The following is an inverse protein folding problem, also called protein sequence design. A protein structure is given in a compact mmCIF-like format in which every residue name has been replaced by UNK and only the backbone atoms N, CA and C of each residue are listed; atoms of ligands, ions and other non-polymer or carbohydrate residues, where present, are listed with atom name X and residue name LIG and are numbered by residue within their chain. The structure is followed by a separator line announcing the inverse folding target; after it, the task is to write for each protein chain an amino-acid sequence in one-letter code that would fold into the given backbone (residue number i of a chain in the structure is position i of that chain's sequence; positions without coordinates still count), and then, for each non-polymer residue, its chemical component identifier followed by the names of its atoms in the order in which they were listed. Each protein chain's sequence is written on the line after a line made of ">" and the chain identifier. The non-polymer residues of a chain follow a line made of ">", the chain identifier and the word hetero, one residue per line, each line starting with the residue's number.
data_IF_460099090062
#
_entry.id   IF_460099090062
#
_cell.length_a   1.000
_cell.length_b   1.000
_cell.length_c   1.000
_cell.angle_alpha   90.00
_cell.angle_beta   90.00
_cell.angle_gamma   90.00
#
_symmetry.space_group_name_H-M   'P 1'
#
loop_
_entity.id
_entity.type
_entity.pdbx_description
1 polymer ?
#
# COMPACT_ATOMS: atom_id res chain seq x y z
N UNK A 1 -29.17 14.47 7.16
CA UNK A 1 -29.05 13.22 5.66
C UNK A 1 -27.32 12.97 6.36
N UNK A 2 -26.90 11.98 6.91
CA UNK A 2 -26.09 11.69 7.47
C UNK A 2 -24.95 12.01 6.18
N UNK A 3 -23.76 12.67 6.24
CA UNK A 3 -22.65 12.29 5.76
C UNK A 3 -22.08 11.51 5.65
N UNK A 4 -21.89 10.29 4.26
CA UNK A 4 -21.14 9.33 4.53
C UNK A 4 -19.57 9.96 4.52
N UNK A 5 -18.84 10.13 5.02
CA UNK A 5 -17.69 10.35 4.99
C UNK A 5 -17.22 8.73 4.22
N UNK A 6 -17.12 8.97 3.28
CA UNK A 6 -16.39 8.14 2.21
C UNK A 6 -15.00 8.70 2.42
N UNK A 7 -14.21 7.89 3.32
CA UNK A 7 -12.60 8.06 3.66
C UNK A 7 -12.47 7.21 1.77
N UNK A 8 -11.72 7.66 1.48
CA UNK A 8 -11.10 6.51 0.01
C UNK A 8 -10.51 5.52 0.78
N UNK A 9 -10.11 4.85 0.06
CA UNK A 9 -9.80 3.29 0.99
C UNK A 9 -8.17 3.99 0.71
N UNK A 10 -7.39 4.36 -0.48
CA UNK A 10 -6.30 4.99 0.29
C UNK A 10 -6.16 6.05 1.39
N UNK A 11 -7.10 6.94 2.15
CA UNK A 11 -6.75 7.52 3.04
C UNK A 11 -6.79 6.77 4.55
N UNK A 12 -7.82 5.73 4.38
CA UNK A 12 -7.54 4.75 5.28
C UNK A 12 -6.31 3.89 4.86
N UNK A 13 -5.71 3.11 4.31
CA UNK A 13 -4.15 3.08 4.66
C UNK A 13 -3.55 3.70 4.79
N UNK A 14 -3.44 5.24 4.58
CA UNK A 14 -2.17 5.84 4.97
C UNK A 14 -2.25 6.22 6.82
N UNK A 15 -4.06 6.21 7.46
CA UNK A 15 -3.97 6.60 8.37
C UNK A 15 -3.43 5.28 9.35
N UNK A 16 -4.00 3.95 8.79
CA UNK A 16 -3.30 3.06 9.73
C UNK A 16 -1.53 3.03 9.23
N UNK A 17 -0.98 3.35 8.42
CA UNK A 17 0.39 2.88 8.54
C UNK A 17 1.05 4.43 9.75
N UNK A 18 0.18 5.35 9.45
CA UNK A 18 0.38 6.38 10.47
C UNK A 18 0.53 5.96 11.68
N UNK A 19 -1.00 5.21 12.37
CA UNK A 19 -1.19 5.05 13.17
C UNK A 19 -0.44 4.01 14.09
N UNK A 20 0.42 3.24 13.19
CA UNK A 20 0.85 2.13 13.88
C UNK A 20 2.33 2.44 13.92
N UNK A 21 2.57 2.04 15.32
CA UNK A 21 3.81 2.54 15.83
C UNK A 21 3.98 0.78 16.00
N UNK A 22 5.50 0.57 15.63
CA UNK A 22 5.95 -0.60 15.73
C UNK A 22 6.34 -1.73 16.93
N UNK A 23 4.98 -2.52 16.94
CA UNK A 23 4.75 -3.17 18.32
C UNK A 23 5.10 -4.90 18.09
N UNK A 24 5.98 -4.71 17.31
CA UNK A 24 6.44 -6.09 16.80
C UNK A 24 5.91 -6.82 16.40
N UNK A 25 4.17 -6.71 16.12
CA UNK A 25 3.87 -7.58 15.16
C UNK A 25 3.80 -6.73 13.63
N UNK A 26 3.94 -7.05 12.82
CA UNK A 26 4.05 -6.20 11.50
C UNK A 26 2.51 -6.07 10.89
N UNK A 27 2.66 -4.81 10.21
CA UNK A 27 1.53 -4.71 9.64
C UNK A 27 0.86 -5.29 8.46
N UNK A 28 -0.28 -6.20 7.97
CA UNK A 28 -1.05 -7.17 6.78
C UNK A 28 -1.40 -5.30 6.34
N UNK A 29 -1.57 -5.31 4.96
CA UNK A 29 -2.46 -4.84 4.30
C UNK A 29 -2.78 -5.41 2.71
N UNK A 30 -4.07 -5.46 3.36
CA UNK A 30 -5.28 -5.97 1.61
C UNK A 30 -5.25 -4.85 0.74
N UNK A 31 -4.87 -4.68 -0.55
CA UNK A 31 -5.29 -3.58 -1.41
C UNK A 31 -6.07 -4.12 -2.27
N UNK A 32 -6.90 -5.53 -2.39
CA UNK A 32 -7.91 -5.80 -3.77
C UNK A 32 -8.80 -4.78 -3.84
N UNK A 33 -9.33 -3.47 -2.77
CA UNK A 33 -10.25 -2.12 -3.35
C UNK A 33 -9.27 -1.06 -3.59
N UNK A 34 -8.23 -1.01 -3.73
CA UNK A 34 -7.29 0.01 -3.97
C UNK A 34 -7.29 0.52 -4.99
N UNK A 35 -7.64 1.45 -5.48
CA UNK A 35 -7.57 1.76 -7.29
C UNK A 35 -7.01 3.47 -7.08
N UNK A 36 -5.80 3.39 -8.02
CA UNK A 36 -5.32 4.51 -8.14
C UNK A 36 -6.14 5.24 -9.97
N UNK A 37 -6.70 6.23 -9.50
CA UNK A 37 -7.12 7.21 -10.53
C UNK A 37 -5.60 8.04 -11.56
N UNK A 38 -4.73 8.33 -10.02
CA UNK A 38 -3.93 9.39 -10.06
C UNK A 38 -2.62 9.27 -9.85
N UNK A 39 -1.44 9.36 -10.52
CA UNK A 39 0.13 9.07 -10.48
C UNK A 39 0.35 9.92 -9.16
N UNK A 40 0.01 10.53 -8.44
CA UNK A 40 0.02 11.72 -7.05
C UNK A 40 0.12 10.77 -6.15
N UNK A 41 -1.37 10.40 -6.10
CA UNK A 41 -1.57 8.93 -5.34
C UNK A 41 -0.84 8.00 -4.89
N UNK A 42 -0.07 7.22 -6.20
CA UNK A 42 0.58 6.17 -5.51
C UNK A 42 1.93 6.75 -5.01
N UNK A 43 2.57 7.71 -5.28
CA UNK A 43 3.27 8.71 -5.16
C UNK A 43 3.67 8.68 -3.78
N UNK A 44 2.23 9.50 -2.93
CA UNK A 44 2.13 9.50 -1.77
C UNK A 44 1.94 8.19 -1.11
N UNK A 45 1.63 7.61 -1.64
CA UNK A 45 1.35 6.00 -0.68
C UNK A 45 2.78 5.19 -0.31
N UNK A 46 3.99 5.30 -1.77
CA UNK A 46 5.16 4.59 -1.75
C UNK A 46 6.04 5.55 -0.05
N UNK A 47 5.73 6.52 -0.62
CA UNK A 47 6.34 8.07 0.69
C UNK A 47 5.82 7.45 1.70
N UNK A 48 4.59 7.25 2.19
CA UNK A 48 4.05 6.59 3.48
C UNK A 48 4.39 5.41 4.14
N UNK A 49 4.86 4.57 3.03
CA UNK A 49 5.59 3.09 3.15
C UNK A 49 6.76 3.31 3.51
N UNK A 50 7.54 4.29 2.75
CA UNK A 50 9.18 4.45 3.19
C UNK A 50 9.14 4.72 4.72
N UNK A 51 8.30 5.48 5.52
CA UNK A 51 7.87 6.28 6.57
C UNK A 51 7.98 5.52 7.50
N UNK A 52 6.80 4.60 6.69
CA UNK A 52 6.30 3.23 8.37
C UNK A 52 7.59 2.24 8.19
N UNK A 53 8.35 2.17 7.30
CA UNK A 53 9.29 1.14 7.05
C UNK A 53 10.61 2.07 7.74
N UNK A 54 10.78 3.30 7.54
CA UNK A 54 11.94 4.30 8.51
C UNK A 54 11.76 3.81 10.21
N UNK A 55 10.50 3.83 10.49
CA UNK A 55 10.22 3.81 11.62
C UNK A 55 10.37 2.59 12.47
N UNK A 56 11.22 1.66 12.13
CA UNK A 56 11.21 0.35 12.46
C UNK A 56 10.03 -0.33 12.00
N UNK A 57 9.10 -0.19 11.23
CA UNK A 57 7.74 -1.16 10.76
C UNK A 57 8.02 -2.57 9.98
N UNK A 58 7.11 -3.27 10.22
CA UNK A 58 7.36 -4.13 8.77
C UNK A 58 6.06 -4.01 8.66
N UNK A 59 5.87 -4.61 6.81
CA UNK A 59 4.78 -4.78 6.06
C UNK A 59 5.05 -5.61 5.56
N UNK A 60 3.82 -5.69 5.46
CA UNK A 60 3.21 -7.29 4.43
C UNK A 60 2.23 -6.64 3.34
N UNK A 61 2.39 -6.66 1.87
CA UNK A 61 1.28 -6.04 1.09
C UNK A 61 0.87 -7.24 0.23
N UNK A 62 -0.50 -7.19 -0.03
CA UNK A 62 -1.51 -8.17 -0.40
C UNK A 62 -2.40 -8.17 -1.45
N UNK A 63 -2.20 -8.41 -2.96
CA UNK A 63 -3.42 -7.44 -3.79
C UNK A 63 -3.01 -6.15 -4.29
N UNK A 64 -1.72 -5.94 -3.74
CA UNK A 64 -1.04 -4.91 -4.55
C UNK A 64 -1.44 -4.83 -6.04
N UNK A 65 -1.89 -3.21 -6.64
CA UNK A 65 -2.26 -2.69 -7.88
C UNK A 65 -0.82 -2.53 -8.02
N UNK A 66 -0.46 -3.56 -9.23
CA UNK A 66 0.71 -3.18 -10.66
C UNK A 66 1.56 -2.05 -10.21
N UNK A 67 0.78 -0.82 -10.92
CA UNK A 67 1.12 0.32 -10.69
C UNK A 67 2.22 0.62 -9.22
N UNK A 68 1.62 -0.07 -8.08
CA UNK A 68 2.39 0.39 -7.10
C UNK A 68 3.24 -0.52 -6.76
N UNK A 69 3.46 -1.76 -7.19
CA UNK A 69 4.00 -2.70 -7.17
C UNK A 69 5.34 -2.29 -8.04
N UNK A 70 4.88 -1.63 -9.00
CA UNK A 70 5.89 -1.19 -10.31
C UNK A 70 6.55 -0.31 -9.19
N UNK A 71 6.34 0.78 -9.23
CA UNK A 71 6.71 1.71 -8.12
C UNK A 71 7.43 1.35 -7.22
N UNK A 72 7.00 0.47 -6.33
CA UNK A 72 8.06 0.07 -5.08
C UNK A 72 9.06 -0.87 -5.39
N UNK A 73 9.01 -1.37 -7.09
CA UNK A 73 10.27 -2.33 -7.45
C UNK A 73 11.16 -0.94 -7.94
N UNK A 74 10.65 -0.13 -8.65
CA UNK A 74 11.70 1.18 -9.30
C UNK A 74 12.21 2.05 -7.99
N UNK A 75 11.92 2.10 -7.43
CA UNK A 75 12.28 2.88 -5.88
C UNK A 75 12.97 1.89 -5.02
N UNK A 76 13.39 0.56 -5.44
CA UNK A 76 14.23 -0.64 -4.47
C UNK A 76 13.99 -0.95 -3.22
N UNK A 77 12.09 -0.40 -2.92
CA UNK A 77 11.63 -0.87 -1.51
C UNK A 77 11.34 -2.47 -1.27
N UNK A 78 11.17 -3.17 -2.65
CA UNK A 78 11.47 -4.54 -2.67
C UNK A 78 12.15 -5.51 -1.99
N UNK A 79 13.53 -4.30 -2.19
CA UNK A 79 14.58 -5.05 -1.34
C UNK A 79 14.98 -5.07 0.28
N UNK A 80 13.76 -4.30 1.02
CA UNK A 80 13.57 -3.76 1.82
C UNK A 80 13.35 -5.11 2.77
N UNK A 81 14.39 -5.72 3.89
CA UNK A 81 14.07 -6.79 4.56
C UNK A 81 12.70 -6.86 5.11
N UNK A 82 12.28 -5.77 5.76
CA UNK A 82 10.68 -5.52 6.36
C UNK A 82 9.53 -5.09 5.42
N UNK A 83 9.84 -4.87 4.18
CA UNK A 83 8.77 -4.99 3.01
C UNK A 83 8.58 -6.81 2.63
N UNK A 84 7.13 -7.24 2.85
CA UNK A 84 7.22 -8.08 1.74
C UNK A 84 6.08 -7.80 0.81
N UNK A 85 5.89 -7.96 -0.41
CA UNK A 85 4.63 -8.06 -1.55
C UNK A 85 4.80 -9.40 -2.15
N UNK A 86 3.24 -9.71 -1.16
CA UNK A 86 2.94 -11.22 -0.92
C UNK A 86 2.34 -11.49 -2.27
N UNK A 87 1.28 -10.65 -3.08
CA UNK A 87 0.32 -10.78 -3.85
C UNK A 87 0.51 -9.72 -4.48
N UNK A 88 0.50 -9.47 -6.02
CA UNK A 88 0.10 -8.49 -6.87
C UNK A 88 -1.25 -8.76 -7.85
N UNK A 89 -1.90 -7.54 -7.53
CA UNK A 89 -3.30 -8.02 -8.15
C UNK A 89 -2.69 -8.35 -9.74
N UNK A 90 -3.91 -9.43 -10.40
CA UNK A 90 -3.45 -9.77 -12.14
C UNK A 90 -5.05 -8.94 -12.20
N UNK A 91 -5.08 -7.67 -12.98
CA UNK A 91 -5.54 -7.79 -13.82
C UNK A 91 -6.19 -8.18 -15.13
N UNK A 92 -7.25 -8.34 -15.25
CA UNK A 92 -7.67 -9.64 -16.12
C UNK A 92 -7.58 -8.81 -17.26
N UNK A 93 -6.15 -9.06 -17.91
CA UNK A 93 -6.04 -8.63 -19.39
C UNK A 93 -6.28 -9.72 -19.82
N UNK A 94 -7.51 -9.52 -20.88
CA UNK A 94 -7.53 -10.98 -21.98
C UNK A 94 -7.83 -12.59 -20.96
N UNK A 95 -8.83 -12.33 -21.32
CA UNK A 95 -9.97 -13.97 -21.48
C UNK A 95 -10.93 -13.09 -22.20
N UNK A 96 -10.56 -13.48 -24.15
CA UNK A 96 -11.79 -13.36 -24.72
C UNK A 96 -11.83 -11.91 -25.89
#
# INVERSE_FOLDING_TARGET
>A
MPEQNLHTPLQEIIEKLVSSTGSGTGLFLDLAELDFEEGAAVALLVDQIKQYLKRDGRLDLFQAPQVLAHNLYRVGLLTHPRLTLTQTRMDEAHAG
#
